data_IF_553834639537
#
_entry.id   IF_553834639537
#
_cell.length_a   1.000
_cell.length_b   1.000
_cell.length_c   1.000
_cell.angle_alpha   90.00
_cell.angle_beta   90.00
_cell.angle_gamma   90.00
#
_symmetry.space_group_name_H-M   'P 1'
#
loop_
_entity.id
_entity.type
_entity.pdbx_description
1 polymer ?
#
# COMPACT_ATOMS: atom_id res chain seq x y z
N UNK A 1 21.82 -5.64 1.44
CA UNK A 1 20.43 -5.20 1.43
C UNK A 1 20.17 -5.58 3.05
N UNK A 2 19.23 -3.88 3.47
CA UNK A 2 19.23 -3.97 4.82
C UNK A 2 18.04 -4.98 5.14
N UNK A 3 17.21 -5.97 5.62
CA UNK A 3 16.14 -6.40 5.93
C UNK A 3 15.34 -6.11 7.17
N UNK A 4 15.91 -4.92 7.68
CA UNK A 4 14.81 -4.30 8.42
C UNK A 4 14.58 -3.09 8.17
N UNK A 5 14.50 -2.50 6.76
CA UNK A 5 13.58 -1.50 5.91
C UNK A 5 12.65 -2.20 5.49
N UNK A 6 11.45 -1.67 5.49
CA UNK A 6 10.28 -2.18 4.93
C UNK A 6 9.06 -1.45 5.28
N UNK A 7 7.95 -1.09 4.42
CA UNK A 7 6.75 -1.10 4.55
C UNK A 7 5.89 -2.13 5.22
N UNK A 8 5.36 -1.88 6.56
CA UNK A 8 3.88 -2.55 7.14
C UNK A 8 2.60 -1.98 7.09
N UNK A 9 1.88 -2.64 7.38
CA UNK A 9 0.46 -2.56 7.53
C UNK A 9 -0.38 -1.52 6.67
N UNK A 10 0.30 -1.78 5.36
CA UNK A 10 -0.49 -0.98 4.15
C UNK A 10 -1.53 -0.72 4.22
N UNK A 11 -2.24 -0.04 4.23
CA UNK A 11 -3.88 0.18 3.78
C UNK A 11 -4.27 -0.91 2.33
N UNK A 12 -5.43 -1.55 2.18
CA UNK A 12 -5.55 -2.04 0.73
C UNK A 12 -6.25 -1.58 -0.40
N UNK A 13 -6.47 -1.72 -1.25
CA UNK A 13 -7.10 -1.21 -2.06
C UNK A 13 -8.74 -1.54 -1.76
N UNK A 14 -10.05 -0.16 -1.51
CA UNK A 14 -10.72 -0.36 -1.21
C UNK A 14 -10.94 -0.56 0.32
N UNK A 15 -10.06 0.01 1.07
CA UNK A 15 -10.41 -0.05 2.84
C UNK A 15 -11.02 1.47 2.34
N UNK A 16 -11.65 1.37 3.62
CA UNK A 16 -12.53 2.61 4.18
C UNK A 16 -11.26 3.53 5.00
N UNK A 17 -11.04 4.70 4.50
CA UNK A 17 -9.75 5.71 5.54
C UNK A 17 -10.23 6.70 5.88
N UNK A 18 -9.70 7.34 7.33
CA UNK A 18 -10.26 8.46 7.80
C UNK A 18 -9.05 9.59 7.91
N UNK A 19 -9.34 11.18 8.34
CA UNK A 19 -8.18 11.62 8.22
C UNK A 19 -7.28 11.84 8.94
N UNK A 20 -7.67 10.68 9.85
CA UNK A 20 -6.19 10.39 10.86
C UNK A 20 -5.91 8.99 11.17
N UNK A 21 -6.43 8.29 9.91
CA UNK A 21 -5.85 6.70 9.74
C UNK A 21 -4.51 6.49 9.48
N UNK A 22 -3.57 6.09 9.76
CA UNK A 22 -1.90 5.96 9.02
C UNK A 22 -2.28 4.93 7.88
N UNK A 23 -1.82 5.43 7.02
CA UNK A 23 -1.54 4.53 5.82
C UNK A 23 -0.99 3.02 5.40
N UNK A 24 0.02 3.79 6.33
CA UNK A 24 0.98 1.91 6.63
C UNK A 24 2.31 2.98 7.91
N UNK A 25 3.03 1.49 8.36
CA UNK A 25 4.07 1.86 8.75
C UNK A 25 5.44 1.95 7.81
N UNK A 26 6.67 2.80 8.13
CA UNK A 26 7.79 2.76 7.62
C UNK A 26 8.79 2.52 8.28
N UNK A 27 10.10 1.10 8.17
CA UNK A 27 10.95 1.29 9.05
C UNK A 27 12.01 1.66 8.39
N UNK A 28 12.73 2.61 8.55
CA UNK A 28 13.74 2.82 8.13
C UNK A 28 15.04 2.67 9.59
N UNK A 29 15.84 2.99 9.31
CA UNK A 29 17.42 2.96 10.15
C UNK A 29 18.11 4.49 9.90
N UNK A 30 17.63 5.35 8.72
CA UNK A 30 17.84 6.71 8.52
C UNK A 30 16.62 7.51 8.36
N UNK A 31 17.14 8.37 9.54
CA UNK A 31 15.68 9.33 9.75
C UNK A 31 15.28 10.94 8.76
N UNK A 32 16.66 10.89 7.89
CA UNK A 32 16.61 11.65 6.80
C UNK A 32 15.76 11.80 5.66
N UNK A 33 15.78 10.12 5.51
CA UNK A 33 15.35 9.29 4.27
C UNK A 33 13.54 9.45 4.72
N UNK A 34 13.29 9.50 5.99
CA UNK A 34 11.66 9.42 6.09
C UNK A 34 10.88 10.49 5.60
N UNK A 35 11.70 11.45 5.64
CA UNK A 35 10.62 12.66 5.37
C UNK A 35 10.91 13.32 3.85
N UNK A 36 11.55 12.50 3.18
CA UNK A 36 11.59 12.18 1.55
C UNK A 36 10.96 11.43 1.55
N UNK A 37 10.48 10.46 1.97
CA UNK A 37 9.81 9.08 1.74
C UNK A 37 8.53 9.25 1.46
N UNK A 38 7.67 9.80 2.56
CA UNK A 38 6.44 10.89 3.35
C UNK A 38 6.30 11.35 2.00
N UNK A 39 6.71 12.45 1.29
CA UNK A 39 5.86 12.90 0.50
C UNK A 39 5.96 11.92 -1.09
N UNK A 40 6.74 11.22 -1.57
CA UNK A 40 6.76 9.97 -2.52
C UNK A 40 5.70 9.09 -1.97
N UNK A 41 5.30 8.88 -1.00
CA UNK A 41 4.24 7.75 -0.28
C UNK A 41 2.83 8.01 -1.05
N UNK A 42 2.94 9.57 -0.38
CA UNK A 42 1.83 10.65 -0.37
C UNK A 42 1.22 10.23 -1.94
N UNK A 43 2.07 10.01 -2.96
CA UNK A 43 1.68 10.54 -4.86
C UNK A 43 1.44 9.24 -4.77
N UNK A 44 1.27 8.30 -3.96
CA UNK A 44 1.22 6.72 -4.63
C UNK A 44 -0.34 6.17 -4.46
N UNK A 45 -0.88 7.34 -3.64
CA UNK A 45 -2.23 7.06 -2.59
C UNK A 45 -3.40 7.78 -4.00
N UNK A 46 -4.33 7.14 -4.40
CA UNK A 46 -5.25 8.29 -4.77
C UNK A 46 -6.63 7.81 -3.94
N UNK A 47 -6.85 8.75 -3.17
CA UNK A 47 -8.35 9.06 -2.50
C UNK A 47 -9.52 8.98 -3.30
N UNK A 48 -10.48 8.43 -3.29
CA UNK A 48 -11.81 8.41 -3.71
C UNK A 48 -13.50 8.38 -3.09
N UNK A 49 -14.27 9.34 -3.47
CA UNK A 49 -15.48 9.14 -2.18
C UNK A 49 -16.57 8.35 -2.87
N UNK A 50 -15.43 7.15 -3.85
CA UNK A 50 -16.54 6.43 -4.88
C UNK A 50 -16.37 4.94 -4.44
N UNK A 51 -16.72 4.27 -4.10
CA UNK A 51 -16.71 2.87 -3.63
C UNK A 51 -16.47 2.48 -4.85
N UNK A 52 -15.40 2.44 -5.60
CA UNK A 52 -14.97 1.07 -6.60
C UNK A 52 -14.78 -0.70 -6.41
N UNK A 53 -15.43 -1.12 -7.42
CA UNK A 53 -15.08 -2.08 -6.92
C UNK A 53 -13.87 -3.02 -6.89
N UNK A 54 -13.57 -3.66 -6.07
CA UNK A 54 -11.95 -4.00 -5.35
C UNK A 54 -11.66 -5.07 -6.82
N UNK A 55 -10.83 -5.24 -7.72
CA UNK A 55 -10.58 -6.17 -8.97
C UNK A 55 -10.34 -7.19 -8.18
N UNK A 56 -10.26 -8.37 -9.00
CA UNK A 56 -10.00 -9.58 -8.04
C UNK A 56 -8.84 -9.95 -8.81
N UNK A 57 -8.42 -10.61 -7.46
CA UNK A 57 -6.85 -11.00 -7.19
C UNK A 57 -6.16 -11.86 -7.99
N UNK A 58 -7.05 -12.96 -8.75
CA UNK A 58 -6.69 -14.12 -9.61
C UNK A 58 -7.75 -13.95 -11.28
N UNK A 59 -7.17 -12.91 -11.90
CA UNK A 59 -7.93 -13.24 -13.47
C UNK A 59 -7.84 -14.35 -14.11
N UNK A 60 -6.69 -15.00 -14.12
CA UNK A 60 -7.44 -16.35 -15.10
C UNK A 60 -6.57 -17.35 -14.14
N UNK A 61 -6.95 -18.53 -14.37
CA UNK A 61 -6.21 -19.43 -13.88
C UNK A 61 -6.09 -20.70 -14.82
N UNK A 62 -5.51 -20.89 -15.13
CA UNK A 62 -5.22 -22.16 -16.54
C UNK A 62 -5.15 -23.26 -15.98
N UNK A 63 -6.01 -24.14 -16.08
CA UNK A 63 -5.79 -25.76 -15.50
C UNK A 63 -5.52 -26.55 -16.77
N UNK A 64 -4.89 -27.86 -16.97
CA UNK A 64 -4.76 -28.44 -17.92
C UNK A 64 -6.02 -29.68 -17.03
N UNK A 65 -6.39 -30.44 -17.95
CA UNK A 65 -7.21 -31.56 -17.65
C UNK A 65 -6.73 -32.46 -17.81
N UNK A 66 -6.36 -33.32 -17.13
CA UNK A 66 -5.72 -34.79 -17.38
C UNK A 66 -6.97 -35.94 -17.95
#
# INVERSE_FOLDING_TARGET
MDYSVGFAEVVSLGDKIEKKMPLMKVCSNNKEDIDLLKKRILECFSFSTNNELVKKNIYNQITQNK
#
